data_IF_010614496736
#
_entry.id   IF_010614496736
#
_cell.length_a   1.000
_cell.length_b   1.000
_cell.length_c   1.000
_cell.angle_alpha   90.00
_cell.angle_beta   90.00
_cell.angle_gamma   90.00
#
_symmetry.space_group_name_H-M   'P 1'
#
loop_
_entity.id
_entity.type
_entity.pdbx_description
1 polymer ?
#
# COMPACT_ATOMS: atom_id res chain seq x y z
N UNK A 1 -11.60 9.11 -47.72
CA UNK A 1 -12.22 8.97 -46.04
C UNK A 1 -12.38 10.20 -45.13
N UNK A 2 -13.72 10.60 -44.76
CA UNK A 2 -13.67 11.64 -44.19
C UNK A 2 -13.90 10.92 -42.61
N UNK A 3 -13.10 11.70 -41.79
CA UNK A 3 -13.35 11.45 -40.26
C UNK A 3 -14.11 12.25 -39.64
N UNK A 4 -15.21 12.24 -38.95
CA UNK A 4 -16.00 13.23 -37.99
C UNK A 4 -15.18 13.60 -36.95
N UNK A 5 -15.62 14.71 -36.10
CA UNK A 5 -14.88 15.13 -34.86
C UNK A 5 -14.85 14.31 -34.42
N UNK A 6 -15.47 13.27 -33.68
CA UNK A 6 -15.75 12.14 -32.70
C UNK A 6 -14.60 10.94 -32.85
N UNK A 7 -14.38 10.71 -34.42
CA UNK A 7 -13.50 9.50 -34.71
C UNK A 7 -12.09 10.27 -34.53
N UNK A 8 -11.87 11.21 -35.11
CA UNK A 8 -10.50 12.02 -34.44
C UNK A 8 -10.19 12.11 -33.24
N UNK A 9 -11.24 12.31 -32.37
CA UNK A 9 -10.58 12.57 -30.88
C UNK A 9 -10.29 10.81 -30.73
N UNK A 10 -11.23 9.99 -30.91
CA UNK A 10 -11.57 8.83 -30.17
C UNK A 10 -9.89 8.11 -30.99
N UNK A 11 -9.04 8.27 -31.88
CA UNK A 11 -8.25 7.91 -33.10
C UNK A 11 -6.86 8.67 -32.14
N UNK A 12 -6.75 10.00 -31.58
CA UNK A 12 -5.98 10.61 -30.88
C UNK A 12 -6.32 10.18 -29.50
N UNK A 13 -7.17 9.88 -28.87
CA UNK A 13 -6.95 9.50 -27.10
C UNK A 13 -6.73 7.94 -27.47
N UNK A 14 -6.60 7.08 -28.42
CA UNK A 14 -6.19 5.47 -28.89
C UNK A 14 -4.40 5.55 -28.86
N UNK A 15 -4.44 6.97 -30.02
CA UNK A 15 -3.01 6.91 -30.40
C UNK A 15 -1.92 7.44 -29.05
N UNK A 16 -2.75 8.50 -28.04
CA UNK A 16 -2.08 8.88 -26.75
C UNK A 16 -1.97 7.65 -25.78
N UNK A 17 -2.84 6.81 -24.98
CA UNK A 17 -2.52 5.96 -24.77
C UNK A 17 -1.31 4.56 -24.63
N UNK A 18 -1.67 4.43 -26.61
CA UNK A 18 -0.12 4.06 -26.86
C UNK A 18 0.96 4.39 -26.64
N UNK A 19 0.65 5.64 -26.68
CA UNK A 19 2.25 6.64 -26.41
C UNK A 19 2.91 6.47 -24.98
N UNK A 20 2.05 6.37 -24.34
CA UNK A 20 2.26 6.32 -22.67
C UNK A 20 2.21 5.13 -22.44
N UNK A 21 1.82 3.56 -23.13
CA UNK A 21 2.77 2.42 -22.73
C UNK A 21 3.90 1.88 -23.70
N UNK A 22 4.54 3.31 -24.68
CA UNK A 22 6.02 2.82 -25.02
C UNK A 22 6.93 3.35 -23.96
N UNK A 23 7.78 2.46 -22.82
CA UNK A 23 8.92 2.40 -22.36
C UNK A 23 9.90 3.31 -23.12
N UNK A 24 10.18 4.68 -23.02
CA UNK A 24 11.71 5.09 -23.48
C UNK A 24 12.74 4.64 -22.98
N UNK A 25 13.87 4.36 -23.69
CA UNK A 25 14.95 4.53 -23.37
C UNK A 25 15.71 5.81 -22.77
N UNK A 26 16.71 5.18 -21.71
CA UNK A 26 17.44 6.28 -21.34
C UNK A 26 18.26 7.72 -22.17
N UNK A 27 18.79 6.93 -23.17
CA UNK A 27 19.14 7.58 -24.36
C UNK A 27 18.11 8.83 -25.06
N UNK A 28 16.91 8.00 -25.29
CA UNK A 28 15.51 9.18 -25.44
C UNK A 28 15.22 10.23 -24.39
N UNK A 29 15.18 9.72 -23.60
CA UNK A 29 15.17 10.73 -21.86
C UNK A 29 16.31 12.13 -22.29
N UNK A 30 17.53 11.42 -22.86
CA UNK A 30 18.56 12.45 -22.88
C UNK A 30 18.22 13.66 -23.71
N UNK A 31 18.19 12.88 -24.87
CA UNK A 31 17.82 13.26 -26.34
C UNK A 31 16.60 14.61 -26.09
N UNK A 32 15.94 14.07 -25.38
CA UNK A 32 14.04 15.09 -24.96
C UNK A 32 14.84 16.05 -23.75
N UNK A 33 15.82 15.82 -23.04
CA UNK A 33 16.27 16.59 -21.66
C UNK A 33 16.87 17.65 -22.40
N UNK A 34 17.95 17.17 -23.83
CA UNK A 34 18.66 18.36 -23.72
C UNK A 34 18.17 19.40 -25.32
N UNK A 35 17.33 18.73 -25.87
CA UNK A 35 15.63 19.82 -26.62
C UNK A 35 15.35 20.95 -25.78
N UNK A 36 14.83 20.68 -24.66
CA UNK A 36 14.49 20.95 -23.52
C UNK A 36 15.40 22.04 -22.71
N UNK A 37 16.57 22.17 -23.29
CA UNK A 37 18.00 23.07 -23.10
C UNK A 37 18.58 22.34 -21.29
N UNK A 38 17.91 21.20 -20.76
CA UNK A 38 18.20 21.03 -19.54
C UNK A 38 19.36 20.43 -19.33
N UNK A 39 20.33 20.44 -18.91
CA UNK A 39 21.79 20.18 -18.83
C UNK A 39 21.39 18.18 -17.97
N UNK A 40 22.99 17.59 -18.84
CA UNK A 40 22.82 16.44 -18.16
C UNK A 40 22.78 16.42 -16.97
N UNK A 41 23.90 17.11 -16.10
CA UNK A 41 24.18 17.27 -14.70
C UNK A 41 22.54 17.54 -13.70
N UNK A 42 21.47 17.95 -14.10
CA UNK A 42 20.04 18.30 -13.50
C UNK A 42 19.70 17.00 -14.46
N UNK A 43 19.99 16.60 -14.98
CA UNK A 43 18.85 15.14 -15.46
C UNK A 43 19.50 14.35 -14.70
N UNK A 44 20.97 13.99 -14.59
CA UNK A 44 21.21 12.64 -13.57
C UNK A 44 20.67 13.26 -11.92
N UNK A 45 21.23 14.35 -11.52
CA UNK A 45 20.74 14.12 -10.42
C UNK A 45 18.85 14.30 -9.61
N UNK A 46 18.43 14.45 -11.11
CA UNK A 46 16.81 14.19 -10.94
C UNK A 46 16.53 12.74 -10.69
N UNK A 47 17.40 11.95 -11.85
CA UNK A 47 16.84 10.87 -11.97
C UNK A 47 17.04 9.93 -10.86
N UNK A 48 18.35 10.33 -10.18
CA UNK A 48 18.88 9.88 -8.47
C UNK A 48 17.73 10.27 -7.89
N UNK A 49 17.49 11.17 -7.80
CA UNK A 49 15.77 11.34 -6.93
C UNK A 49 14.87 10.73 -6.76
N UNK A 50 14.54 10.93 -8.27
CA UNK A 50 13.24 9.74 -8.73
C UNK A 50 13.84 8.17 -8.02
N UNK A 51 14.47 7.63 -8.72
CA UNK A 51 14.90 6.01 -8.48
C UNK A 51 14.65 6.14 -7.01
N UNK A 52 15.65 7.09 -5.59
CA UNK A 52 15.38 7.44 -4.31
C UNK A 52 13.95 6.90 -4.00
N UNK A 53 13.15 7.89 -4.49
CA UNK A 53 11.34 7.86 -4.06
C UNK A 53 11.10 6.59 -4.83
N UNK A 54 11.14 5.86 -5.64
CA UNK A 54 10.80 5.03 -6.09
C UNK A 54 10.98 3.66 -5.06
N UNK A 55 12.34 3.82 -4.85
CA UNK A 55 13.14 2.47 -4.07
C UNK A 55 12.34 3.00 -1.80
N UNK A 56 11.93 3.94 -2.10
CA UNK A 56 11.07 4.73 -0.38
C UNK A 56 9.47 3.75 -1.00
N UNK A 57 9.39 4.40 -2.04
CA UNK A 57 7.79 4.13 -1.97
C UNK A 57 7.46 2.50 -1.81
N UNK A 58 8.17 1.79 -2.85
CA UNK A 58 8.22 0.08 -2.88
C UNK A 58 8.49 -0.34 -1.02
N UNK A 59 9.40 0.11 -0.56
CA UNK A 59 9.56 -0.20 0.77
C UNK A 59 8.34 -0.03 1.69
N UNK A 60 7.86 1.08 1.70
CA UNK A 60 6.56 1.56 2.24
C UNK A 60 5.48 0.86 1.30
N UNK A 61 5.36 0.32 0.84
CA UNK A 61 3.82 -0.54 0.20
C UNK A 61 4.24 -1.58 0.61
N UNK A 62 5.53 -2.38 0.51
CA UNK A 62 5.73 -4.18 0.67
C UNK A 62 5.30 -4.23 2.42
N UNK A 63 6.11 -3.26 3.20
CA UNK A 63 6.45 -2.74 4.34
C UNK A 63 4.23 -2.39 5.78
N UNK A 64 3.42 -1.50 4.49
CA UNK A 64 2.07 -1.65 4.55
C UNK A 64 1.22 -2.93 4.26
N UNK A 65 1.70 -3.54 3.26
CA UNK A 65 1.26 -5.26 3.34
C UNK A 65 1.70 -6.14 4.32
N UNK A 66 2.84 -5.62 4.62
CA UNK A 66 2.90 -7.12 5.96
C UNK A 66 2.44 -6.84 7.02
N UNK A 67 2.09 -5.61 7.51
CA UNK A 67 1.52 -4.83 9.01
C UNK A 67 -0.03 -5.91 8.37
N UNK A 68 -0.11 -5.25 7.29
CA UNK A 68 -2.33 -5.48 7.11
C UNK A 68 -1.57 -7.20 7.60
N UNK A 69 -1.02 -7.80 6.61
CA UNK A 69 -0.93 -9.02 6.73
C UNK A 69 -0.86 -9.69 8.07
N UNK A 70 -0.32 -8.99 8.57
CA UNK A 70 0.33 -9.49 10.20
C UNK A 70 -1.25 -9.03 10.97
N UNK A 71 -2.12 -8.16 10.95
CA UNK A 71 -3.43 -7.70 11.72
C UNK A 71 -4.54 -8.57 11.23
N UNK A 72 -4.59 -9.11 9.99
CA UNK A 72 -5.36 -10.21 9.15
C UNK A 72 -5.35 -11.44 10.30
N UNK A 73 -3.83 -11.85 10.61
CA UNK A 73 -3.74 -12.92 11.07
C UNK A 73 -4.44 -13.30 12.49
N UNK A 74 -3.89 -11.87 13.33
CA UNK A 74 -4.58 -12.00 14.78
C UNK A 74 -5.70 -11.24 14.43
N UNK A 75 -6.56 -10.54 13.61
CA UNK A 75 -7.79 -10.89 13.51
C UNK A 75 -8.74 -12.57 13.17
N UNK A 76 -8.22 -13.35 12.67
CA UNK A 76 -8.35 -14.52 12.22
C UNK A 76 -8.61 -15.47 13.29
N UNK A 77 -7.80 -15.39 14.15
CA UNK A 77 -7.34 -15.99 15.51
C UNK A 77 -8.55 -15.48 16.54
N UNK A 78 -8.57 -13.99 16.92
CA UNK A 78 -9.42 -13.26 17.70
C UNK A 78 -10.97 -14.15 17.06
N UNK A 79 -11.41 -14.37 15.70
CA UNK A 79 -12.52 -14.28 15.39
C UNK A 79 -12.90 -16.09 15.77
N UNK A 80 -12.36 -16.85 15.65
CA UNK A 80 -12.26 -18.52 15.74
C UNK A 80 -11.97 -18.66 17.00
N UNK A 81 -10.81 -17.95 18.33
CA UNK A 81 -11.25 -18.34 19.50
C UNK A 81 -12.74 -17.74 20.21
N UNK A 82 -12.72 -16.60 19.76
CA UNK A 82 -13.99 -15.87 20.21
C UNK A 82 -15.13 -16.54 20.17
N UNK A 83 -15.35 -17.30 18.79
CA UNK A 83 -16.80 -18.21 18.53
C UNK A 83 -16.33 -19.50 19.02
N UNK A 84 -15.38 -20.06 19.15
CA UNK A 84 -15.18 -21.35 20.46
C UNK A 84 -15.73 -20.78 21.76
N UNK A 85 -15.04 -19.87 22.70
CA UNK A 85 -15.68 -19.33 23.68
C UNK A 85 -17.22 -19.09 23.81
N UNK A 86 -17.76 -18.51 22.98
CA UNK A 86 -19.08 -18.19 22.31
C UNK A 86 -19.64 -19.34 22.52
N UNK A 87 -20.07 -20.61 21.89
CA UNK A 87 -20.18 -22.22 21.72
C UNK A 87 -19.75 -22.98 23.10
N UNK A 88 -19.15 -22.71 23.64
CA UNK A 88 -18.48 -23.07 24.91
C UNK A 88 -19.55 -22.69 26.03
N UNK A 89 -19.39 -20.95 25.80
CA UNK A 89 -20.33 -20.76 27.06
C UNK A 89 -22.16 -21.25 26.63
N UNK A 90 -22.30 -21.31 25.62
CA UNK A 90 -23.96 -21.73 25.25
C UNK A 90 -24.04 -22.73 25.53
N UNK A 91 -23.22 -24.08 26.22
CA UNK A 91 -23.58 -25.68 25.93
C UNK A 91 -23.32 -25.45 27.42
N UNK A 92 -22.27 -24.61 28.24
CA UNK A 92 -21.89 -24.87 29.87
C UNK A 92 -22.73 -23.80 30.48
N UNK A 93 -22.94 -22.94 30.16
CA UNK A 93 -23.96 -21.74 30.87
C UNK A 93 -24.71 -21.13 30.36
N UNK A 94 -25.88 -21.43 29.70
CA UNK A 94 -26.69 -20.49 28.64
C UNK A 94 -27.48 -19.30 29.36
N UNK A 95 -27.34 -19.81 30.49
CA UNK A 95 -28.15 -18.61 31.55
C UNK A 95 -27.66 -17.39 31.70
N UNK A 96 -25.61 -17.24 31.85
CA UNK A 96 -24.55 -16.72 32.06
C UNK A 96 -23.80 -16.30 30.74
N UNK A 97 -24.13 -15.20 30.00
CA UNK A 97 -23.39 -15.12 28.91
C UNK A 97 -21.64 -14.64 29.64
N UNK A 98 -20.96 -15.13 29.83
CA UNK A 98 -19.43 -15.18 30.48
C UNK A 98 -18.51 -14.69 29.25
N UNK A 99 -18.66 -15.05 28.43
CA UNK A 99 -18.13 -14.98 27.07
C UNK A 99 -17.74 -13.34 26.42
N UNK A 100 -18.82 -13.01 26.89
CA UNK A 100 -18.78 -11.58 26.75
C UNK A 100 -17.36 -11.03 27.26
N UNK A 101 -16.80 -11.11 28.28
CA UNK A 101 -15.55 -10.47 28.83
C UNK A 101 -13.83 -10.96 28.36
N UNK A 102 -14.20 -12.03 27.55
CA UNK A 102 -12.82 -12.23 26.82
C UNK A 102 -13.27 -11.81 25.36
N UNK A 103 -14.34 -11.43 24.75
CA UNK A 103 -15.25 -10.74 23.58
C UNK A 103 -14.23 -9.05 23.70
N UNK A 104 -14.65 -8.88 24.42
CA UNK A 104 -14.36 -7.51 24.59
C UNK A 104 -12.78 -7.34 25.08
N UNK A 105 -12.41 -8.13 26.22
CA UNK A 105 -10.81 -7.46 26.43
C UNK A 105 -9.68 -8.01 25.57
N UNK A 106 -10.32 -8.34 24.89
CA UNK A 106 -9.17 -9.26 23.44
C UNK A 106 -9.49 -8.23 22.27
N UNK A 107 -11.10 -7.92 22.14
CA UNK A 107 -11.31 -7.25 21.25
C UNK A 107 -10.82 -5.48 21.12
N UNK A 108 -10.91 -4.76 22.31
CA UNK A 108 -9.92 -3.72 22.35
C UNK A 108 -8.95 -3.95 22.76
N UNK A 109 -7.97 -4.87 22.53
CA UNK A 109 -6.66 -5.09 21.87
C UNK A 109 -6.15 -5.12 20.89
N UNK A 110 -7.16 -5.84 19.60
CA UNK A 110 -7.79 -5.37 18.14
C UNK A 110 -7.94 -4.62 17.86
N UNK A 111 -8.25 -3.47 18.48
CA UNK A 111 -8.42 -2.15 17.95
C UNK A 111 -7.75 -1.22 18.28
N UNK A 112 -7.02 -1.22 18.92
CA UNK A 112 -5.89 -0.39 19.14
C UNK A 112 -4.56 -0.72 17.97
N UNK A 113 -4.44 -2.58 18.05
CA UNK A 113 -3.58 -2.84 16.79
C UNK A 113 -4.28 -2.45 15.50
N UNK A 114 -5.34 -2.65 15.05
CA UNK A 114 -5.72 -1.83 14.19
C UNK A 114 -5.61 -0.44 14.09
N UNK A 115 -6.03 0.11 14.35
CA UNK A 115 -5.29 1.94 14.99
C UNK A 115 -4.20 1.91 14.71
N UNK A 116 -2.99 1.11 15.23
CA UNK A 116 -1.48 1.35 14.96
C UNK A 116 -1.56 0.79 13.40
N UNK A 117 -2.23 -0.03 12.52
CA UNK A 117 -1.47 -0.49 11.53
C UNK A 117 -2.07 0.51 10.15
N UNK A 118 -3.59 1.36 10.57
CA UNK A 118 -3.69 2.01 9.68
C UNK A 118 -2.99 3.46 10.11
N UNK A 119 -2.64 3.75 10.86
CA UNK A 119 -1.89 5.01 10.98
C UNK A 119 -0.55 5.17 10.72
N UNK A 120 -0.25 5.76 9.01
CA UNK A 120 1.09 5.66 8.19
C UNK A 120 1.61 6.75 8.70
N UNK A 121 1.25 8.07 9.36
CA UNK A 121 2.25 9.12 9.30
C UNK A 121 2.45 9.66 10.84
N UNK A 122 2.81 9.02 11.36
CA UNK A 122 3.05 8.87 12.96
C UNK A 122 4.70 9.04 13.21
N UNK A 123 5.11 9.26 13.63
CA UNK A 123 6.86 9.09 14.15
C UNK A 123 7.11 7.34 14.28
N UNK A 124 6.00 6.47 15.19
CA UNK A 124 6.74 5.58 15.49
C UNK A 124 6.26 5.10 13.64
N UNK A 125 5.27 5.22 12.80
CA UNK A 125 5.51 4.45 11.93
C UNK A 125 6.90 4.36 11.45
N UNK A 126 7.68 5.77 10.69
CA UNK A 126 8.85 5.78 10.61
C UNK A 126 10.02 4.86 10.82
N UNK A 127 10.15 4.92 12.62
CA UNK A 127 10.76 3.72 13.25
C UNK A 127 10.76 2.88 12.96
N UNK A 128 9.30 1.96 12.71
CA UNK A 128 9.41 0.45 12.68
C UNK A 128 9.66 0.47 10.92
N UNK A 129 9.47 1.15 10.06
CA UNK A 129 9.61 1.03 8.85
C UNK A 129 11.73 0.88 9.05
N UNK A 130 12.18 1.87 8.98
CA UNK A 130 13.68 2.02 9.47
C UNK A 130 13.99 0.38 9.90
N UNK A 131 13.71 -0.08 11.06
CA UNK A 131 13.73 -1.06 11.71
C UNK A 131 13.64 -2.02 10.95
N UNK A 132 12.66 -2.30 10.22
CA UNK A 132 12.01 -3.24 9.43
C UNK A 132 13.16 -3.79 7.85
N UNK A 133 13.59 -2.15 7.42
CA UNK A 133 14.52 -2.16 6.45
C UNK A 133 15.74 -2.67 6.79
N UNK A 134 16.24 -2.36 8.35
CA UNK A 134 17.24 -2.97 8.68
C UNK A 134 17.67 -4.57 8.80
N UNK A 135 16.47 -4.90 9.20
CA UNK A 135 15.99 -6.54 8.72
C UNK A 135 16.27 -7.58 7.72
N UNK A 136 16.14 -7.02 6.40
CA UNK A 136 16.08 -7.44 5.20
C UNK A 136 17.43 -7.48 4.77
#
# INVERSE_FOLDING_TARGET
MNYDSEDVQQILQIALTRKQETEFSREELVEMASDLGISSNILETTEQKWLAQQEEEGSRRTFNTFRRRAFWAHFVSFLAVNLFLILLNLITSPSYFWAIFPVLGWGLGLFFHWWSVYQSKTEDYEIALQKWRAEI
#
